data_IF_847359906906
#
_entry.id   IF_847359906906
#
_cell.length_a   1.000
_cell.length_b   1.000
_cell.length_c   1.000
_cell.angle_alpha   90.00
_cell.angle_beta   90.00
_cell.angle_gamma   90.00
#
_symmetry.space_group_name_H-M   'P 1'
#
loop_
_entity.id
_entity.type
_entity.pdbx_description
1 polymer ?
#
# COMPACT_ATOMS: atom_id res chain seq x y z
N UNK A 1 13.77 -4.72 19.09
CA UNK A 1 13.57 -5.01 17.39
C UNK A 1 12.86 -4.32 16.75
N UNK A 2 13.34 -3.81 15.27
CA UNK A 2 12.50 -2.66 14.55
C UNK A 2 11.71 -3.93 13.51
N UNK A 3 10.34 -3.10 13.18
CA UNK A 3 9.05 -3.89 12.78
C UNK A 3 8.76 -2.96 11.41
N UNK A 4 8.62 -3.67 10.33
CA UNK A 4 8.57 -3.13 9.08
C UNK A 4 7.00 -3.24 9.05
N UNK A 5 6.04 -2.11 9.25
CA UNK A 5 4.58 -2.28 8.95
C UNK A 5 4.01 -1.87 7.76
N UNK A 6 3.29 -3.57 7.05
CA UNK A 6 2.86 -3.42 5.74
C UNK A 6 1.34 -3.31 5.58
N UNK A 7 1.02 -2.26 4.79
CA UNK A 7 -0.20 -1.91 4.79
C UNK A 7 -0.78 -2.77 3.47
N UNK A 8 -2.06 -3.28 4.11
CA UNK A 8 -2.22 -4.06 2.60
C UNK A 8 -4.15 -4.44 2.85
N UNK A 9 -4.76 -4.57 1.66
CA UNK A 9 -6.29 -4.33 1.41
C UNK A 9 -6.59 -3.69 0.17
N UNK A 10 -7.60 -3.82 -0.18
CA UNK A 10 -7.83 -3.36 -1.76
C UNK A 10 -8.19 -1.49 -1.69
N UNK A 11 -8.31 -1.44 -2.70
CA UNK A 11 -9.20 -0.02 -3.13
C UNK A 11 -10.22 0.48 -2.67
N UNK A 12 -10.02 1.89 -2.28
CA UNK A 12 -11.41 2.70 -1.07
C UNK A 12 -11.16 1.50 0.43
N UNK A 13 -10.32 0.78 0.89
CA UNK A 13 -10.35 0.10 1.94
C UNK A 13 -10.10 0.93 3.13
N UNK A 14 -9.80 2.12 3.12
CA UNK A 14 -8.72 2.99 4.33
C UNK A 14 -7.57 2.94 4.71
N UNK A 15 -6.75 2.13 4.11
CA UNK A 15 -4.96 1.85 3.94
C UNK A 15 -4.49 3.31 4.39
N UNK A 16 -4.36 3.80 3.55
CA UNK A 16 -3.86 5.14 3.77
C UNK A 16 -4.01 6.31 4.49
N UNK A 17 -5.65 6.29 5.35
CA UNK A 17 -6.03 6.61 6.41
C UNK A 17 -5.38 5.97 7.84
N UNK A 18 -5.42 4.76 8.25
CA UNK A 18 -4.90 3.95 8.85
C UNK A 18 -3.29 3.73 8.68
N UNK A 19 -2.56 3.73 7.60
CA UNK A 19 -1.46 4.06 7.76
C UNK A 19 -1.00 5.51 8.24
N UNK A 20 -1.72 6.43 8.01
CA UNK A 20 -1.11 8.39 8.57
C UNK A 20 -1.62 8.44 10.00
N UNK A 21 -2.64 7.31 10.55
CA UNK A 21 -3.05 7.13 12.01
C UNK A 21 -1.58 6.37 12.86
N UNK A 22 -1.67 4.84 12.15
CA UNK A 22 -0.22 4.50 12.64
C UNK A 22 1.00 5.05 12.88
N UNK A 23 1.33 6.13 11.63
CA UNK A 23 2.77 6.18 11.59
C UNK A 23 2.38 7.84 12.50
N UNK A 24 1.65 8.54 12.95
CA UNK A 24 1.64 9.14 14.25
C UNK A 24 1.87 8.39 15.82
N UNK A 25 1.13 7.32 15.73
CA UNK A 25 0.92 6.36 16.89
C UNK A 25 2.61 5.64 17.52
N UNK A 26 3.15 5.57 16.41
CA UNK A 26 4.49 4.34 16.27
C UNK A 26 5.59 5.57 16.25
N UNK A 27 4.95 6.82 15.78
CA UNK A 27 6.36 8.05 15.21
C UNK A 27 6.97 6.90 13.95
N UNK A 28 6.81 6.63 13.31
CA UNK A 28 6.97 5.93 11.91
C UNK A 28 6.79 6.66 10.16
N UNK A 29 8.01 6.73 9.73
CA UNK A 29 7.56 6.86 7.93
C UNK A 29 6.43 6.86 7.67
N UNK A 30 6.07 6.99 6.90
CA UNK A 30 4.35 6.18 6.14
C UNK A 30 5.41 6.37 4.44
N UNK A 31 5.75 5.18 4.00
CA UNK A 31 5.95 5.74 2.75
C UNK A 31 5.23 5.16 1.37
N UNK A 32 4.66 5.99 0.94
CA UNK A 32 3.44 5.55 0.07
C UNK A 32 4.21 5.29 -1.62
N UNK A 33 3.57 4.22 -1.99
CA UNK A 33 3.95 3.92 -3.54
C UNK A 33 3.40 5.22 -4.52
N UNK A 34 1.87 5.13 -4.47
CA UNK A 34 0.82 5.99 -5.05
C UNK A 34 1.65 7.70 -4.88
N UNK A 35 1.82 7.86 -3.53
CA UNK A 35 2.41 9.53 -3.67
C UNK A 35 3.48 9.92 -4.36
N UNK A 36 4.43 8.75 -4.24
CA UNK A 36 5.92 8.49 -4.64
C UNK A 36 5.67 8.34 -6.64
N UNK A 37 4.52 7.74 -6.92
CA UNK A 37 4.48 7.71 -8.44
C UNK A 37 3.49 8.99 -8.80
N UNK A 38 2.52 9.67 -8.12
CA UNK A 38 1.93 10.82 -8.79
C UNK A 38 2.74 12.24 -8.63
N UNK A 39 3.51 12.20 -7.71
CA UNK A 39 4.92 13.22 -7.45
C UNK A 39 6.25 13.35 -8.36
N UNK A 40 6.55 11.79 -8.37
CA UNK A 40 7.61 11.69 -9.31
C UNK A 40 7.45 11.70 -11.04
N UNK A 41 6.64 10.96 -11.06
CA UNK A 41 6.30 10.27 -12.08
C UNK A 41 5.12 11.08 -12.72
N UNK A 42 3.86 11.36 -12.37
CA UNK A 42 2.47 11.85 -13.13
C UNK A 42 2.36 12.98 -13.72
N UNK A 43 3.72 13.97 -14.04
CA UNK A 43 4.02 15.02 -14.66
C UNK A 43 4.15 14.71 -15.83
N UNK A 44 5.07 12.96 -15.95
CA UNK A 44 5.76 12.93 -17.07
C UNK A 44 4.79 11.67 -17.43
N UNK A 45 3.63 11.75 -17.24
CA UNK A 45 2.78 10.53 -17.87
C UNK A 45 2.89 10.35 -19.38
N UNK A 46 3.10 9.90 -20.10
CA UNK A 46 3.16 9.86 -21.91
C UNK A 46 1.79 9.51 -22.16
N UNK A 47 1.26 9.87 -23.64
CA UNK A 47 -0.06 10.10 -24.34
C UNK A 47 -0.13 8.31 -24.59
N UNK A 48 1.01 7.96 -24.90
CA UNK A 48 0.70 6.33 -24.99
C UNK A 48 1.83 5.35 -24.03
N UNK A 49 1.54 4.21 -24.39
CA UNK A 49 2.04 3.20 -23.50
C UNK A 49 2.46 3.43 -22.24
N UNK A 50 1.05 4.03 -21.75
CA UNK A 50 1.06 4.23 -20.43
C UNK A 50 1.19 2.74 -19.41
N UNK A 51 0.85 1.69 -19.48
CA UNK A 51 0.87 0.49 -18.62
C UNK A 51 2.48 0.22 -18.85
N UNK A 52 3.57 0.17 -19.80
CA UNK A 52 4.64 -0.01 -19.74
C UNK A 52 5.18 1.11 -19.14
N UNK A 53 5.38 1.82 -19.11
CA UNK A 53 5.57 3.33 -18.97
C UNK A 53 5.24 3.45 -16.95
N UNK A 54 4.09 3.03 -16.65
CA UNK A 54 3.76 2.87 -15.22
C UNK A 54 4.61 1.66 -14.57
N UNK A 55 4.25 0.74 -15.12
CA UNK A 55 5.15 -0.50 -14.69
C UNK A 55 6.79 -0.26 -14.18
N UNK A 56 7.13 0.20 -15.04
CA UNK A 56 8.83 0.83 -15.16
C UNK A 56 9.25 1.59 -13.61
N UNK A 57 7.98 2.56 -13.84
CA UNK A 57 8.12 3.60 -13.07
C UNK A 57 8.24 2.94 -11.27
N UNK A 58 6.46 2.15 -10.89
CA UNK A 58 6.28 1.42 -10.08
C UNK A 58 7.56 0.40 -9.38
N UNK A 59 8.11 -0.17 -11.06
CA UNK A 59 9.16 -0.86 -10.26
C UNK A 59 10.53 -0.58 -9.15
N UNK A 60 10.39 0.84 -9.82
CA UNK A 60 11.45 1.83 -9.44
C UNK A 60 12.03 2.36 -8.22
N UNK A 61 10.59 3.04 -7.95
CA UNK A 61 9.87 3.46 -6.83
C UNK A 61 9.65 2.15 -5.93
N UNK A 62 9.41 0.95 -6.05
CA UNK A 62 9.38 -0.02 -4.75
C UNK A 62 10.80 -0.42 -4.52
N UNK A 63 11.86 -0.72 -5.55
CA UNK A 63 13.22 -0.45 -5.19
C UNK A 63 13.65 0.67 -4.39
N UNK A 64 13.24 1.85 -4.86
CA UNK A 64 13.68 2.82 -3.98
C UNK A 64 13.19 3.38 -2.47
N UNK A 65 11.83 2.74 -2.49
CA UNK A 65 10.93 2.66 -0.95
C UNK A 65 11.83 1.61 -0.29
N UNK A 66 12.12 0.42 -1.01
CA UNK A 66 12.91 -0.49 -0.08
C UNK A 66 14.14 -0.03 0.31
N UNK A 67 15.13 0.57 -0.36
CA UNK A 67 16.35 0.94 -0.15
C UNK A 67 16.26 1.84 1.23
N UNK A 68 15.33 2.76 1.21
CA UNK A 68 15.12 4.17 2.02
C UNK A 68 14.59 3.11 3.98
N UNK A 69 13.41 2.05 3.11
CA UNK A 69 13.50 1.35 4.27
C UNK A 69 14.04 0.25 5.37
N UNK A 70 15.24 -0.05 4.44
CA UNK A 70 16.57 -1.18 5.15
C UNK A 70 17.09 0.12 5.89
N UNK A 71 17.49 1.51 5.45
CA UNK A 71 18.23 2.14 6.16
C UNK A 71 17.66 2.41 7.51
N UNK A 72 16.34 2.86 7.55
CA UNK A 72 15.23 2.71 8.80
C UNK A 72 15.56 2.11 9.26
N UNK A 73 14.98 0.74 8.92
CA UNK A 73 15.25 -0.55 9.71
C UNK A 73 16.55 -0.65 11.06
N UNK A 74 17.73 -0.65 9.61
CA UNK A 74 19.35 -0.98 10.41
C UNK A 74 19.48 0.44 11.22
N UNK A 75 18.78 0.96 11.00
CA UNK A 75 19.02 2.12 11.95
C UNK A 75 18.24 2.54 13.51
N UNK A 76 17.55 1.03 13.22
CA UNK A 76 16.49 0.78 14.96
C UNK A 76 15.19 1.85 14.86
N UNK A 77 14.54 2.22 13.80
CA UNK A 77 13.33 3.27 13.34
C UNK A 77 12.42 1.96 12.34
N UNK A 78 11.32 2.15 13.12
CA UNK A 78 10.60 1.22 12.36
C UNK A 78 9.62 2.22 10.99
N UNK A 79 9.18 1.64 10.05
CA UNK A 79 8.68 2.16 8.87
C UNK A 79 7.46 1.94 8.12
N UNK A 80 6.31 2.24 8.03
CA UNK A 80 5.09 1.90 7.52
C UNK A 80 5.37 1.89 6.04
N UNK A 81 4.66 0.78 5.15
CA UNK A 81 4.86 0.49 3.69
C UNK A 81 3.33 0.70 3.25
N UNK A 82 2.90 1.19 2.43
CA UNK A 82 1.40 1.30 1.28
C UNK A 82 2.22 0.73 0.26
N UNK A 83 2.42 -0.52 -0.74
CA UNK A 83 2.86 -0.68 -1.95
C UNK A 83 2.01 -0.84 -2.68
N UNK A 84 0.08 -1.52 -2.91
CA UNK A 84 -0.51 -1.41 -3.80
C UNK A 84 -0.28 -2.88 -4.06
N UNK A 85 0.41 -4.04 -3.25
CA UNK A 85 0.68 -5.44 -3.62
C UNK A 85 -1.11 -6.51 -3.77
N UNK A 86 -1.46 -5.99 -4.60
CA UNK A 86 -2.77 -6.62 -4.91
C UNK A 86 -2.70 -8.18 -4.92
N UNK A 87 -2.04 -8.73 -6.01
CA UNK A 87 -2.05 -10.21 -6.32
C UNK A 87 -1.30 -10.53 -5.53
N UNK A 88 -1.28 -12.28 -4.82
CA UNK A 88 -0.46 -12.86 -3.79
C UNK A 88 0.60 -13.19 -4.42
N UNK A 89 1.36 -13.10 -5.49
CA UNK A 89 2.41 -13.45 -5.88
C UNK A 89 3.27 -12.40 -5.45
N UNK A 90 2.71 -10.89 -5.79
CA UNK A 90 3.79 -9.82 -5.52
C UNK A 90 3.99 -9.93 -3.80
N UNK A 91 2.91 -10.18 -3.07
CA UNK A 91 3.14 -10.38 -1.64
C UNK A 91 4.23 -11.20 -1.16
N UNK A 92 3.59 -12.59 -1.55
CA UNK A 92 4.60 -13.43 -1.09
C UNK A 92 6.37 -13.02 -1.32
N UNK A 93 6.53 -12.69 -2.23
CA UNK A 93 7.49 -12.04 -3.22
C UNK A 93 8.21 -10.75 -2.36
N UNK A 94 7.37 -9.82 -2.34
CA UNK A 94 7.24 -8.93 -0.78
C UNK A 94 8.27 -10.01 0.91
N UNK A 95 7.25 -10.64 0.69
CA UNK A 95 7.39 -11.45 2.12
C UNK A 95 8.89 -11.98 1.90
N UNK A 96 9.08 -12.74 1.40
CA UNK A 96 10.19 -13.73 1.07
C UNK A 96 11.60 -12.55 1.18
N UNK A 97 11.26 -11.17 0.52
CA UNK A 97 12.58 -9.72 1.01
C UNK A 97 12.86 -9.75 1.86
N UNK A 98 11.85 -9.44 2.76
CA UNK A 98 11.69 -9.17 4.25
C UNK A 98 12.49 -10.26 5.26
N UNK A 99 11.89 -11.36 4.93
CA UNK A 99 12.94 -12.50 5.59
C UNK A 99 14.40 -12.60 5.38
N UNK A 100 14.22 -12.41 3.84
CA UNK A 100 16.11 -12.52 3.74
C UNK A 100 16.78 -11.38 4.54
N UNK A 101 15.92 -10.24 4.67
CA UNK A 101 16.60 -9.00 5.55
C UNK A 101 16.82 -9.00 6.97
N UNK A 102 15.88 -10.19 7.25
CA UNK A 102 16.16 -10.46 8.96
C UNK A 102 15.38 -9.62 9.68
N UNK A 103 14.59 -8.42 8.88
CA UNK A 103 13.94 -7.68 9.96
C UNK A 103 12.18 -8.17 10.08
N UNK A 104 11.69 -7.95 11.63
CA UNK A 104 10.36 -8.52 11.64
C UNK A 104 9.28 -7.60 10.69
N UNK A 105 8.95 -8.46 10.25
CA UNK A 105 7.32 -8.03 9.33
C UNK A 105 5.79 -7.87 10.23
N UNK A 106 5.15 -6.83 10.05
CA UNK A 106 3.64 -7.14 10.67
C UNK A 106 3.29 -6.71 9.55
N UNK A 107 1.52 -7.53 9.18
CA UNK A 107 1.10 -6.86 7.68
C UNK A 107 0.03 -6.82 8.38
N UNK A 108 -0.80 -5.51 8.15
CA UNK A 108 -2.07 -5.08 8.45
C UNK A 108 -3.23 -5.31 7.04
N UNK A 109 -4.38 -5.72 7.39
CA UNK A 109 -5.18 -6.30 6.36
C UNK A 109 -6.13 -5.04 6.67
N UNK A 110 -6.43 -4.55 5.56
CA UNK A 110 -7.99 -3.71 5.68
C UNK A 110 -8.76 -4.09 4.56
N UNK A 111 -9.77 -4.56 5.20
CA UNK A 111 -11.29 -4.70 4.30
C UNK A 111 -12.55 -3.61 4.75
N UNK A 112 -13.26 -4.17 3.53
CA UNK A 112 -14.77 -3.54 3.70
C UNK A 112 -15.59 -3.49 2.40
N UNK A 113 -16.89 -3.59 2.21
CA UNK A 113 -17.78 -4.13 1.54
C UNK A 113 -17.43 -3.29 0.13
N UNK A 114 -17.39 -3.60 -1.00
CA UNK A 114 -17.45 -3.14 -2.43
C UNK A 114 -17.92 -1.92 -2.24
N UNK A 115 -19.62 -1.83 -2.02
CA UNK A 115 -20.19 -0.90 -1.95
C UNK A 115 -19.29 0.36 -0.83
N UNK A 116 -19.59 -0.13 -0.08
CA UNK A 116 -18.34 0.86 0.78
C UNK A 116 -17.34 1.50 0.50
N UNK A 117 -16.64 0.68 -0.11
CA UNK A 117 -15.31 0.91 -1.19
C UNK A 117 -15.21 2.05 -1.94
N UNK A 118 -16.29 2.13 -2.51
CA UNK A 118 -16.62 2.28 -4.18
C UNK A 118 -17.14 4.13 -3.56
N UNK A 119 -18.11 4.20 -2.65
CA UNK A 119 -18.92 5.47 -2.00
C UNK A 119 -17.52 6.38 -1.49
N UNK A 120 -16.84 5.80 -0.17
CA UNK A 120 -15.37 6.48 -0.27
C UNK A 120 -14.59 6.80 -1.10
N UNK A 121 -14.21 6.17 -2.37
CA UNK A 121 -13.64 6.25 -3.43
C UNK A 121 -14.07 7.88 -3.68
N UNK A 122 -15.24 7.16 -4.35
CA UNK A 122 -16.44 8.82 -4.92
C UNK A 122 -15.79 9.89 -4.21
N UNK A 123 -16.26 10.14 -2.29
CA UNK A 123 -15.86 11.27 -1.78
C UNK A 123 -14.78 11.50 -1.52
N UNK A 124 -13.51 10.69 -1.71
CA UNK A 124 -11.64 11.34 -1.70
C UNK A 124 -11.80 11.75 -2.78
N UNK A 125 -12.13 11.67 -3.67
CA UNK A 125 -11.70 12.01 -5.36
C UNK A 125 -12.88 13.50 -5.60
N UNK A 126 -13.56 13.73 -4.69
CA UNK A 126 -13.84 15.44 -4.52
C UNK A 126 -13.46 16.41 -3.31
N UNK A 127 -13.36 15.62 -2.36
CA UNK A 127 -12.89 16.12 -1.48
C UNK A 127 -11.58 16.83 -1.23
N UNK A 128 -10.60 15.83 -2.00
CA UNK A 128 -9.05 15.65 -2.17
C UNK A 128 -8.55 16.05 -0.75
N UNK A 129 -8.55 15.41 0.13
CA UNK A 129 -7.63 15.60 1.72
C UNK A 129 -6.91 14.93 1.59
N UNK A 130 -5.89 14.87 3.11
CA UNK A 130 -4.94 14.62 3.50
C UNK A 130 -4.49 13.04 2.77
N UNK A 131 -5.25 12.54 2.20
CA UNK A 131 -4.99 11.02 1.76
C UNK A 131 -4.90 11.02 -0.07
N UNK A 132 -5.69 12.41 -0.28
CA UNK A 132 -5.45 12.05 -1.74
C UNK A 132 -4.25 11.85 -2.49
N UNK A 133 -4.13 11.54 -3.58
CA UNK A 133 -2.92 11.45 -4.13
C UNK A 133 -3.63 11.93 -5.88
N UNK A 134 -4.68 10.98 -6.04
CA UNK A 134 -4.81 11.00 -7.69
C UNK A 134 -6.33 10.79 -7.77
N UNK A 135 -7.04 11.07 -8.83
CA UNK A 135 -8.36 10.35 -8.87
C UNK A 135 -8.38 9.16 -9.52
N UNK A 136 -9.49 8.63 -9.06
CA UNK A 136 -9.69 6.98 -9.42
C UNK A 136 -11.20 6.61 -9.69
N UNK A 137 -10.75 6.72 -10.97
CA UNK A 137 -12.07 6.76 -12.23
C UNK A 137 -13.28 5.16 -11.33
N UNK A 138 -14.29 4.79 -12.03
CA UNK A 138 -15.37 3.77 -11.57
C UNK A 138 -14.73 2.80 -12.36
N UNK A 139 -14.31 3.18 -13.48
CA UNK A 139 -13.33 2.02 -14.36
C UNK A 139 -11.83 1.20 -13.53
N UNK A 140 -11.40 2.17 -12.95
CA UNK A 140 -10.03 1.58 -12.07
C UNK A 140 -10.37 1.33 -10.84
N UNK A 141 -11.58 1.80 -10.35
CA UNK A 141 -12.03 1.13 -9.35
C UNK A 141 -12.23 -0.26 -9.55
N UNK A 142 -13.21 -0.60 -10.63
CA UNK A 142 -14.12 -1.69 -10.74
C UNK A 142 -12.62 -3.11 -11.22
N UNK A 143 -11.57 -2.49 -11.73
CA UNK A 143 -10.70 -3.54 -12.24
C UNK A 143 -9.72 -3.54 -11.15
N UNK A 144 -9.14 -2.78 -10.55
CA UNK A 144 -8.69 -2.99 -8.96
C UNK A 144 -9.55 -3.48 -8.05
N UNK A 145 -10.33 -3.78 -7.88
CA UNK A 145 -11.19 -4.67 -7.12
C UNK A 145 -11.55 -6.09 -7.96
N UNK A 146 -11.62 -6.33 -9.01
CA UNK A 146 -11.37 -7.55 -9.72
C UNK A 146 -10.40 -8.10 -9.89
N UNK A 147 -9.34 -7.38 -9.63
CA UNK A 147 -7.51 -8.12 -9.65
C UNK A 147 -7.29 -8.18 -7.72
N UNK A 148 -7.94 -7.62 -7.26
CA UNK A 148 -7.96 -8.11 -5.64
C UNK A 148 -7.72 -9.18 -5.33
N UNK A 149 -6.85 -9.50 -5.02
CA UNK A 149 -6.53 -11.08 -4.84
C UNK A 149 -6.30 -11.35 -2.59
N UNK A 150 -7.64 -11.55 -2.01
CA UNK A 150 -7.27 -11.41 -0.43
C UNK A 150 -6.98 -12.60 -0.25
N UNK A 151 -6.09 -11.96 1.11
CA UNK A 151 -4.58 -12.98 1.55
C UNK A 151 -5.79 -14.11 1.79
N UNK A 152 -5.11 -15.54 1.84
CA UNK A 152 -5.97 -16.56 1.86
C UNK A 152 -5.72 -17.54 3.22
N UNK A 153 -5.80 -18.23 4.06
CA UNK A 153 -6.22 -18.90 4.84
C UNK A 153 -4.26 -19.22 5.41
N UNK A 154 -3.77 -19.79 4.48
CA UNK A 154 -2.22 -20.28 4.63
C UNK A 154 -1.41 -18.47 4.45
N UNK A 155 -1.96 -18.29 3.66
CA UNK A 155 -0.88 -16.56 3.88
C UNK A 155 -1.15 -16.00 5.19
N UNK A 156 -2.66 -15.89 5.49
CA UNK A 156 -2.70 -15.36 7.02
C UNK A 156 -2.10 -16.46 8.48
N UNK A 157 -2.07 -17.41 8.33
CA UNK A 157 -1.34 -18.30 8.96
C UNK A 157 0.59 -18.43 8.91
N UNK A 158 0.89 -17.79 7.83
CA UNK A 158 2.26 -17.75 7.59
C UNK A 158 3.16 -16.69 7.91
N UNK A 159 2.04 -15.67 7.68
CA UNK A 159 2.68 -14.31 8.13
C UNK A 159 1.96 -13.48 9.19
N UNK A 160 2.63 -12.80 10.15
CA UNK A 160 2.22 -11.84 11.35
C UNK A 160 1.00 -10.91 11.19
N UNK A 161 0.07 -11.11 10.51
CA UNK A 161 -1.22 -10.53 10.04
C UNK A 161 -1.85 -10.29 11.11
N UNK A 162 -2.61 -8.96 10.65
CA UNK A 162 -3.92 -8.53 11.81
C UNK A 162 -4.75 -7.37 11.01
N UNK A 163 -5.88 -8.60 11.61
CA UNK A 163 -6.79 -7.35 10.38
C UNK A 163 -7.76 -5.92 11.10
N UNK A 164 -7.20 -5.04 10.76
CA UNK A 164 -7.77 -3.88 11.15
C UNK A 164 -9.20 -3.40 10.70
N UNK A 165 -10.55 -2.78 11.64
CA UNK A 165 -11.32 -2.59 11.69
C UNK A 165 -11.40 -1.00 10.67
N UNK A 166 -11.82 -0.95 9.54
CA UNK A 166 -11.70 0.63 9.25
C UNK A 166 -12.90 1.38 9.66
N UNK A 167 -14.25 1.06 10.34
CA UNK A 167 -15.03 1.42 11.27
C UNK A 167 -14.59 2.58 12.62
N UNK A 168 -13.64 2.00 12.84
CA UNK A 168 -12.71 2.77 14.19
C UNK A 168 -11.59 3.14 13.54
N UNK A 169 -10.58 3.84 13.35
CA UNK A 169 -9.18 4.03 13.09
C UNK A 169 -8.71 5.11 14.66
#
# INVERSE_FOLDING_TARGET
MTCLYLIEGPVGAGKSTFAQHLSREIAAPHLNLDAWMARLFRPDRPDTDVMTWYVARKARCIEQIWEVANAMLDTGHPVILELGLIQRDSRYAFYERVARSGHALQVCLLDAPISVRHDRVRCRNLEQGSTYAMDVSDEVFELASALWEAPDAAERAAQKMVFVDAEHP
#
